data_IF_083152314968
#
_entry.id   IF_083152314968
#
_cell.length_a   1.000
_cell.length_b   1.000
_cell.length_c   1.000
_cell.angle_alpha   90.00
_cell.angle_beta   90.00
_cell.angle_gamma   90.00
#
_symmetry.space_group_name_H-M   'P 1'
#
loop_
_entity.id
_entity.type
_entity.pdbx_description
1 polymer ?
#
# COMPACT_ATOMS: atom_id res chain seq x y z
N UNK A 1 -5.57 -3.33 10.47
CA UNK A 1 -5.42 -1.93 11.35
C UNK A 1 -5.65 -2.37 12.64
N UNK A 2 -6.61 -2.98 13.16
CA UNK A 2 -7.71 -3.17 14.54
C UNK A 2 -6.19 -3.65 15.22
N UNK A 3 -6.16 -4.81 14.67
CA UNK A 3 -4.62 -5.89 15.51
C UNK A 3 -3.15 -4.46 15.91
N UNK A 4 -3.60 -3.99 14.67
CA UNK A 4 -1.96 -2.73 14.88
C UNK A 4 -2.44 -1.62 16.20
N UNK A 5 -4.10 -1.27 16.23
CA UNK A 5 -4.15 -0.32 17.30
C UNK A 5 -3.90 -1.01 18.75
N UNK A 6 -4.63 -2.32 18.41
CA UNK A 6 -4.87 -2.85 20.10
C UNK A 6 -3.52 -3.44 20.35
N UNK A 7 -2.62 -3.75 19.56
CA UNK A 7 -0.93 -3.87 19.95
C UNK A 7 -0.14 -2.20 20.11
N UNK A 8 -0.07 -1.55 19.51
CA UNK A 8 -0.59 -0.05 19.99
C UNK A 8 -0.60 0.59 21.50
N UNK A 9 -1.96 -0.15 21.84
CA UNK A 9 -2.36 0.71 22.96
C UNK A 9 -1.87 -0.18 23.83
N UNK A 10 -1.60 -1.80 23.69
CA UNK A 10 -1.27 -2.47 25.62
C UNK A 10 0.22 -2.24 25.08
N UNK A 11 0.82 -1.49 24.53
CA UNK A 11 2.08 -1.53 24.55
C UNK A 11 2.62 -0.37 25.71
N UNK A 12 2.17 0.65 25.93
CA UNK A 12 2.47 1.10 27.30
C UNK A 12 2.27 0.24 28.70
N UNK A 13 1.22 -0.22 28.76
CA UNK A 13 1.21 -0.95 29.76
C UNK A 13 1.86 -2.52 29.88
N UNK A 14 3.09 -2.40 29.64
CA UNK A 14 3.80 -3.91 29.46
C UNK A 14 5.02 -3.69 30.67
N UNK A 15 4.65 -5.07 31.47
CA UNK A 15 5.62 -5.13 32.79
C UNK A 15 7.36 -5.32 32.13
N UNK A 16 7.14 -5.89 31.39
CA UNK A 16 8.59 -6.27 30.58
C UNK A 16 9.27 -5.89 29.49
N UNK A 17 10.40 -5.64 28.97
CA UNK A 17 11.17 -5.50 27.43
C UNK A 17 10.81 -6.66 26.42
N UNK A 18 10.28 -8.00 27.17
CA UNK A 18 10.02 -9.27 26.25
C UNK A 18 8.06 -9.06 25.71
N UNK A 19 7.17 -8.05 26.47
CA UNK A 19 6.12 -8.30 26.32
C UNK A 19 6.08 -7.03 25.22
N UNK A 20 6.81 -5.91 25.25
CA UNK A 20 6.66 -4.88 24.45
C UNK A 20 7.56 -5.42 23.44
N UNK A 21 8.08 -6.40 22.86
CA UNK A 21 9.04 -7.09 21.69
C UNK A 21 7.78 -7.91 21.26
N UNK A 22 7.02 -8.28 21.59
CA UNK A 22 6.21 -9.27 21.32
C UNK A 22 4.80 -8.71 21.03
N UNK A 23 4.16 -7.10 22.03
CA UNK A 23 3.39 -6.44 21.17
C UNK A 23 3.82 -5.71 19.78
N UNK A 24 5.16 -5.43 19.55
CA UNK A 24 5.65 -4.83 18.42
C UNK A 24 5.58 -5.92 17.38
N UNK A 25 5.84 -7.19 18.07
CA UNK A 25 5.95 -8.11 16.54
C UNK A 25 4.61 -8.40 15.94
N UNK A 26 3.30 -8.13 16.97
CA UNK A 26 2.03 -8.54 16.68
C UNK A 26 1.58 -7.11 16.03
N UNK A 27 2.04 -5.63 16.33
CA UNK A 27 1.73 -4.63 15.76
C UNK A 27 2.19 -4.98 14.32
N UNK A 28 3.36 -4.92 14.41
CA UNK A 28 4.20 -5.08 12.62
C UNK A 28 3.49 -6.12 12.39
N UNK A 29 2.66 -7.35 12.16
CA UNK A 29 1.58 -8.26 11.73
C UNK A 29 0.81 -7.72 11.30
N UNK A 30 -0.06 -6.56 12.05
CA UNK A 30 -1.30 -6.12 11.64
C UNK A 30 -0.98 -5.00 10.45
N UNK A 31 0.24 -4.14 10.99
CA UNK A 31 0.88 -3.15 9.63
C UNK A 31 1.23 -3.20 8.47
N UNK A 32 2.02 -4.32 8.33
CA UNK A 32 2.78 -5.05 7.15
C UNK A 32 1.78 -4.96 5.68
N UNK A 33 1.05 -6.05 6.09
CA UNK A 33 0.41 -6.81 5.06
C UNK A 33 -1.03 -5.85 4.73
N UNK A 34 -1.20 -5.27 5.25
CA UNK A 34 -2.53 -4.21 5.35
C UNK A 34 -1.39 -2.78 4.22
N UNK A 35 -0.63 -2.26 4.74
CA UNK A 35 -0.01 -1.30 4.30
C UNK A 35 0.68 -1.22 2.54
N UNK A 36 1.07 -2.52 2.23
CA UNK A 36 0.87 -3.52 1.21
C UNK A 36 -0.27 -3.20 0.07
N UNK A 37 -1.43 -3.94 1.05
CA UNK A 37 -2.36 -4.59 -0.24
C UNK A 37 -3.07 -3.03 -0.32
N UNK A 38 -3.25 -2.59 0.57
CA UNK A 38 -4.04 -1.05 0.79
C UNK A 38 -3.65 -0.07 -0.46
N UNK A 39 -2.47 -0.10 0.09
CA UNK A 39 -1.46 1.15 -0.54
C UNK A 39 -1.06 1.00 -2.15
N UNK A 40 -0.17 -0.14 -2.10
CA UNK A 40 -0.17 -0.51 -3.63
C UNK A 40 -1.11 -1.18 -4.68
N UNK A 41 -1.96 -2.25 -4.24
CA UNK A 41 -2.58 -2.89 -4.92
C UNK A 41 -3.70 -1.72 -5.44
N UNK A 42 -4.33 -1.14 -4.08
CA UNK A 42 -5.79 -0.60 -4.44
C UNK A 42 -5.56 1.20 -5.57
N UNK A 43 -4.26 1.77 -4.92
CA UNK A 43 -3.48 2.32 -5.87
C UNK A 43 -3.49 2.37 -7.32
N UNK A 44 -2.68 1.18 -7.62
CA UNK A 44 -2.28 0.75 -8.92
C UNK A 44 -3.31 0.33 -9.36
N UNK A 45 -4.87 -0.15 -9.06
CA UNK A 45 -6.02 -0.33 -9.79
C UNK A 45 -6.82 0.51 -9.95
N UNK A 46 -7.07 1.51 -9.12
CA UNK A 46 -8.11 2.30 -9.11
C UNK A 46 -7.36 3.81 -10.00
N UNK A 47 -5.80 3.80 -9.87
CA UNK A 47 -5.17 5.26 -10.51
C UNK A 47 -4.70 4.48 -12.37
N UNK A 48 -5.13 5.31 -12.86
CA UNK A 48 -4.32 5.58 -14.40
C UNK A 48 -3.13 5.63 -14.05
N UNK A 49 -2.42 4.84 -15.27
CA UNK A 49 -0.46 4.56 -14.98
C UNK A 49 0.12 6.17 -15.07
N UNK A 50 -0.24 6.82 -15.70
CA UNK A 50 -0.04 8.34 -15.83
C UNK A 50 0.10 9.15 -14.52
N UNK A 51 -0.87 9.30 -13.74
CA UNK A 51 -0.65 9.74 -12.21
C UNK A 51 -0.62 8.42 -11.39
N UNK A 52 -0.26 7.34 -11.09
CA UNK A 52 -0.43 6.13 -10.40
C UNK A 52 0.80 6.26 -9.49
N UNK A 53 2.20 7.42 -9.93
CA UNK A 53 3.21 7.51 -9.60
C UNK A 53 3.35 8.65 -8.44
N UNK A 54 2.44 10.01 -8.78
CA UNK A 54 2.08 10.53 -7.78
C UNK A 54 1.45 10.17 -6.57
N UNK A 55 0.30 9.59 -7.12
CA UNK A 55 -0.83 9.08 -6.08
C UNK A 55 0.07 8.10 -4.93
N UNK A 56 1.08 7.39 -5.20
CA UNK A 56 1.68 6.29 -4.84
C UNK A 56 2.85 7.13 -3.69
N UNK A 57 3.57 8.31 -3.99
CA UNK A 57 3.99 9.53 -3.74
C UNK A 57 3.53 10.27 -2.50
N UNK A 58 2.29 11.35 -2.85
CA UNK A 58 1.75 11.48 -1.71
C UNK A 58 1.24 10.46 -0.84
N UNK A 59 0.50 9.45 -1.07
CA UNK A 59 0.71 7.79 -0.11
C UNK A 59 1.57 7.67 0.88
N UNK A 60 2.42 7.58 0.21
CA UNK A 60 4.09 7.40 1.06
C UNK A 60 4.22 8.59 1.99
N UNK A 61 4.02 10.09 1.12
CA UNK A 61 4.74 10.92 1.71
C UNK A 61 3.65 11.23 3.23
N UNK A 62 2.37 11.24 3.24
CA UNK A 62 1.41 10.92 4.58
C UNK A 62 1.71 10.05 5.31
N UNK A 63 2.58 8.62 4.70
CA UNK A 63 2.39 7.18 5.81
C UNK A 63 3.69 8.33 6.56
N UNK A 64 5.14 8.25 5.81
CA UNK A 64 5.78 8.66 6.72
C UNK A 64 5.91 10.28 7.35
N UNK A 65 5.26 11.10 7.19
CA UNK A 65 4.73 12.23 7.80
C UNK A 65 4.29 11.93 9.24
N UNK A 66 3.33 11.06 8.75
CA UNK A 66 1.98 10.98 10.25
C UNK A 66 2.81 10.49 11.56
N UNK A 67 4.38 9.72 11.95
CA UNK A 67 4.83 9.22 12.44
C UNK A 67 6.10 10.57 13.22
N UNK A 68 6.32 11.55 12.43
CA UNK A 68 6.79 12.92 12.63
C UNK A 68 5.82 13.52 13.43
N UNK A 69 4.36 13.78 12.92
CA UNK A 69 3.32 14.74 13.59
C UNK A 69 3.02 14.30 15.19
N UNK A 70 3.03 12.65 15.17
CA UNK A 70 2.33 12.23 16.87
C UNK A 70 3.98 11.95 17.24
N UNK A 71 5.11 12.22 17.22
CA UNK A 71 6.23 12.43 17.85
C UNK A 71 6.29 14.17 18.67
N UNK A 72 5.91 14.95 17.38
CA UNK A 72 5.71 16.82 17.73
C UNK A 72 4.51 16.79 18.89
N UNK A 73 3.30 15.93 18.70
CA UNK A 73 1.98 16.13 19.87
C UNK A 73 2.42 15.31 20.61
N UNK A 74 3.56 14.26 20.57
CA UNK A 74 3.69 13.78 22.45
C UNK A 74 4.41 14.54 22.58
N UNK A 75 5.93 14.88 21.98
CA UNK A 75 6.41 16.38 22.48
C UNK A 75 6.09 17.21 23.56
N UNK A 76 5.18 17.79 22.73
CA UNK A 76 4.33 18.75 23.37
C UNK A 76 3.17 18.53 24.58
N UNK A 77 2.56 17.19 25.00
CA UNK A 77 2.10 16.76 25.40
C UNK A 77 2.69 16.51 26.72
N UNK A 78 4.00 15.85 26.54
CA UNK A 78 4.55 14.91 27.68
C UNK A 78 5.00 16.04 28.72
N UNK A 79 4.98 17.28 29.22
CA UNK A 79 5.36 18.25 29.92
C UNK A 79 4.05 18.67 30.65
N UNK A 80 2.67 18.15 30.68
CA UNK A 80 1.44 18.57 30.88
C UNK A 80 1.01 17.41 31.34
N UNK A 81 1.51 15.95 31.04
CA UNK A 81 0.73 15.20 31.77
C UNK A 81 1.65 13.89 32.51
N UNK A 82 1.69 13.94 33.79
CA UNK A 82 2.64 13.46 34.86
C UNK A 82 1.96 11.80 35.00
N UNK A 83 1.14 11.10 34.33
CA UNK A 83 0.29 10.17 34.60
C UNK A 83 1.44 8.81 34.35
N UNK A 84 1.79 8.92 33.06
CA UNK A 84 2.78 8.15 32.05
C UNK A 84 3.88 9.07 32.17
N UNK A 85 4.72 7.68 31.38
CA UNK A 85 6.28 8.21 30.73
C UNK A 85 6.21 8.33 29.90
N UNK A 86 6.79 9.73 28.99
CA UNK A 86 6.61 10.57 28.05
C UNK A 86 6.79 9.49 26.75
N UNK A 87 7.70 7.87 26.60
CA UNK A 87 7.21 7.17 25.83
C UNK A 87 5.95 6.40 25.70
N UNK A 88 5.50 6.17 26.52
CA UNK A 88 4.16 5.72 26.76
C UNK A 88 3.19 6.52 25.81
N UNK A 89 3.36 7.82 26.11
CA UNK A 89 2.19 8.56 25.13
C UNK A 89 2.57 8.29 24.20
N UNK A 90 3.67 8.48 23.24
CA UNK A 90 3.74 8.17 21.89
C UNK A 90 2.97 6.89 21.23
N UNK A 91 2.81 5.61 21.48
CA UNK A 91 2.04 4.68 21.49
C UNK A 91 0.57 4.96 21.75
N UNK A 92 -0.17 5.79 22.80
CA UNK A 92 -1.52 5.36 23.34
C UNK A 92 -1.70 6.74 22.26
N UNK A 93 -1.51 7.89 21.24
CA UNK A 93 -1.69 8.50 20.36
C UNK A 93 -1.33 8.06 19.34
N UNK A 94 -0.29 7.40 19.00
CA UNK A 94 -0.33 6.54 17.54
C UNK A 94 -1.08 5.31 17.38
N UNK A 95 -1.76 4.96 18.42
CA UNK A 95 -2.25 3.83 18.31
C UNK A 95 -4.33 4.50 18.46
N UNK A 96 -4.57 5.56 19.13
CA UNK A 96 -5.46 6.46 19.20
C UNK A 96 -5.64 6.76 17.26
N UNK A 97 -4.78 7.48 16.40
CA UNK A 97 -4.23 7.93 15.48
C UNK A 97 -4.91 6.70 14.55
N UNK A 98 -3.87 5.69 15.02
CA UNK A 98 -4.98 4.61 13.93
C UNK A 98 -6.34 3.75 13.97
N UNK A 99 -6.40 4.29 15.21
CA UNK A 99 -8.06 3.82 15.44
C UNK A 99 -9.23 4.94 14.73
N UNK A 100 -8.70 5.92 14.34
CA UNK A 100 -9.50 7.03 13.89
C UNK A 100 -9.41 6.92 12.46
N UNK A 101 -8.52 5.71 11.33
CA UNK A 101 -8.25 5.25 9.88
C UNK A 101 -9.71 3.98 9.93
N UNK A 102 -9.46 3.37 10.75
CA UNK A 102 -10.26 2.27 11.01
C UNK A 102 -11.51 2.33 10.27
N UNK A 103 -12.61 3.45 10.60
CA UNK A 103 -13.79 4.02 9.69
C UNK A 103 -13.42 3.98 8.49
N UNK A 104 -12.75 4.60 7.99
CA UNK A 104 -11.91 5.67 6.46
C UNK A 104 -11.98 4.17 5.81
N UNK A 105 -11.69 2.97 6.37
CA UNK A 105 -11.58 1.68 5.71
C UNK A 105 -12.91 1.04 4.73
N UNK A 106 -13.88 1.40 5.87
CA UNK A 106 -14.87 0.59 5.07
C UNK A 106 -15.48 1.82 4.15
N UNK A 107 -15.32 2.80 3.78
CA UNK A 107 -15.79 3.94 3.26
C UNK A 107 -15.02 3.17 1.83
N UNK A 108 -13.55 2.73 1.54
CA UNK A 108 -12.71 2.58 0.18
C UNK A 108 -13.08 0.78 -0.20
N UNK A 109 -13.67 0.85 -1.20
CA UNK A 109 -14.19 -0.30 -2.12
C UNK A 109 -13.16 -1.25 -2.45
N UNK A 110 -13.25 -2.68 -2.12
CA UNK A 110 -12.51 -3.42 -2.20
C UNK A 110 -11.97 -3.75 -3.93
N UNK A 111 -11.32 -4.29 -4.45
CA UNK A 111 -10.39 -4.69 -5.58
C UNK A 111 -11.32 -4.66 -6.44
N UNK A 112 -11.45 -4.42 -7.42
CA UNK A 112 -12.71 -5.44 -8.22
C UNK A 112 -11.92 -6.95 -8.59
N UNK A 113 -10.86 -6.64 -9.40
CA UNK A 113 -9.97 -7.65 -9.75
C UNK A 113 -9.98 -8.97 -8.56
N UNK A 114 -9.94 -8.56 -7.12
CA UNK A 114 -9.79 -9.47 -6.15
C UNK A 114 -11.70 -10.07 -6.05
N UNK A 115 -12.39 -9.30 -6.29
CA UNK A 115 -13.81 -9.56 -6.21
C UNK A 115 -14.07 -10.68 -7.46
N UNK A 116 -13.35 -10.67 -8.53
CA UNK A 116 -13.50 -11.53 -9.83
C UNK A 116 -12.97 -12.43 -9.45
N UNK A 117 -11.71 -12.37 -8.80
CA UNK A 117 -10.95 -13.63 -8.42
C UNK A 117 -11.53 -14.43 -7.33
N UNK A 118 -12.61 -14.34 -6.20
CA UNK A 118 -13.21 -14.96 -5.32
C UNK A 118 -14.90 -15.38 -6.30
N UNK A 119 -14.92 -15.45 -7.75
CA UNK A 119 -16.50 -15.31 -7.90
C UNK A 119 -17.30 -14.32 -8.13
N UNK A 120 -17.51 -13.37 -7.11
CA UNK A 120 -17.94 -12.28 -7.06
C UNK A 120 -17.94 -10.94 -7.86
N UNK A 121 -19.00 -11.90 -9.53
CA UNK A 121 -18.43 -10.84 -10.35
C UNK A 121 -19.61 -9.29 -10.45
N UNK A 122 -20.88 -9.94 -10.04
CA UNK A 122 -21.77 -8.75 -9.80
C UNK A 122 -21.24 -7.50 -9.04
N UNK A 123 -20.24 -7.41 -8.09
CA UNK A 123 -20.14 -6.77 -7.32
C UNK A 123 -19.27 -5.96 -7.86
N UNK A 124 -17.83 -6.26 -8.35
CA UNK A 124 -16.48 -6.33 -9.04
C UNK A 124 -17.85 -5.13 -10.38
N UNK A 125 -18.38 -5.88 -10.88
CA UNK A 125 -19.01 -4.70 -11.82
C UNK A 125 -19.67 -3.24 -11.32
N UNK A 126 -20.22 -3.86 -10.10
CA UNK A 126 -21.32 -2.46 -9.52
C UNK A 126 -20.32 -1.22 -9.22
N UNK A 127 -18.74 -1.77 -9.36
CA UNK A 127 -17.83 -1.30 -8.37
C UNK A 127 -16.93 -0.68 -10.04
N UNK A 128 -17.06 -1.41 -10.74
CA UNK A 128 -16.42 -0.83 -12.04
C UNK A 128 -16.83 0.29 -12.95
N UNK A 129 -18.68 0.31 -12.68
CA UNK A 129 -19.18 1.18 -13.68
C UNK A 129 -19.81 2.31 -12.89
N UNK A 130 -19.14 1.99 -11.35
CA UNK A 130 -19.37 3.85 -10.97
C UNK A 130 -18.05 4.24 -11.17
N UNK A 131 -16.94 3.85 -10.94
CA UNK A 131 -15.94 4.20 -11.72
C UNK A 131 -15.79 5.05 -13.10
N UNK A 132 -16.13 4.00 -13.98
CA UNK A 132 -16.98 4.58 -15.48
C UNK A 132 -17.70 5.52 -14.99
N UNK A 133 -18.96 6.18 -14.69
CA UNK A 133 -19.96 6.54 -14.37
C UNK A 133 -18.96 8.51 -13.82
N UNK A 134 -18.06 8.12 -13.12
CA UNK A 134 -17.42 9.17 -12.51
C UNK A 134 -16.30 10.20 -13.65
N UNK A 135 -15.78 8.78 -14.25
CA UNK A 135 -14.55 9.26 -15.46
C UNK A 135 -15.28 9.75 -16.51
N UNK A 136 -16.80 8.98 -17.23
CA UNK A 136 -17.76 9.82 -18.11
C UNK A 136 -18.06 11.45 -17.43
N UNK A 137 -18.03 11.67 -16.43
CA UNK A 137 -18.57 12.80 -15.69
C UNK A 137 -17.47 13.61 -16.28
N UNK A 138 -16.03 13.48 -15.67
CA UNK A 138 -14.87 14.07 -15.77
C UNK A 138 -14.76 14.17 -16.81
N UNK A 139 -14.40 13.46 -17.85
CA UNK A 139 -13.91 13.37 -19.67
C UNK A 139 -14.45 13.71 -20.50
N UNK A 140 -16.00 13.40 -20.64
CA UNK A 140 -17.16 12.94 -21.10
C UNK A 140 -16.95 11.73 -22.01
N UNK A 141 -16.09 11.14 -22.39
CA UNK A 141 -15.73 9.72 -23.07
C UNK A 141 -15.26 8.52 -22.35
N UNK A 142 -15.61 7.62 -22.52
CA UNK A 142 -14.05 6.36 -21.72
C UNK A 142 -13.97 6.27 -23.16
N UNK A 143 -12.47 6.24 -23.60
CA UNK A 143 -12.56 4.83 -24.53
C UNK A 143 -12.41 3.24 -24.86
N UNK A 144 -12.64 2.55 -25.80
CA UNK A 144 -13.17 1.16 -25.67
C UNK A 144 -12.23 0.42 -24.77
N UNK A 145 -12.63 -0.32 -23.97
CA UNK A 145 -11.73 -1.36 -22.74
C UNK A 145 -10.41 -1.78 -23.82
N UNK A 146 -9.32 -1.01 -23.08
CA UNK A 146 -8.07 -1.42 -24.16
C UNK A 146 -7.79 -3.26 -23.29
N UNK A 147 -8.22 -4.35 -24.38
CA UNK A 147 -7.80 -5.65 -24.13
C UNK A 147 -6.24 -5.61 -23.99
N UNK A 148 -5.82 -5.88 -22.53
CA UNK A 148 -4.80 -6.17 -21.89
C UNK A 148 -4.85 -7.40 -22.18
N UNK A 149 -3.55 -8.49 -23.04
CA UNK A 149 -3.39 -9.56 -23.15
C UNK A 149 -2.55 -9.99 -21.52
N UNK A 150 -3.33 -10.63 -21.40
CA UNK A 150 -2.98 -11.40 -19.58
C UNK A 150 -1.94 -12.43 -20.02
N UNK A 151 -0.76 -11.80 -19.77
CA UNK A 151 -0.14 -12.54 -19.55
C UNK A 151 -0.12 -13.81 -18.45
N UNK A 152 -0.23 -14.85 -18.76
CA UNK A 152 -0.08 -15.92 -17.66
C UNK A 152 1.02 -15.96 -16.71
N UNK A 153 0.87 -15.46 -15.70
CA UNK A 153 2.16 -15.30 -14.94
C UNK A 153 2.92 -17.24 -14.64
N UNK A 154 3.96 -17.42 -15.51
CA UNK A 154 3.55 -19.08 -15.01
C UNK A 154 4.89 -19.08 -13.95
N UNK A 155 4.38 -20.14 -12.80
CA UNK A 155 4.97 -20.45 -11.65
C UNK A 155 6.19 -20.43 -11.42
N UNK A 156 7.36 -19.58 -11.83
CA UNK A 156 8.56 -19.36 -11.59
C UNK A 156 8.55 -20.06 -9.83
N UNK A 157 10.34 -20.73 -10.29
CA UNK A 157 10.64 -21.43 -9.14
C UNK A 157 11.10 -19.85 -8.07
N UNK A 158 11.29 -20.21 -6.71
CA UNK A 158 11.54 -18.56 -6.05
C UNK A 158 13.15 -18.68 -6.38
N UNK A 159 13.96 -20.04 -6.33
CA UNK A 159 15.09 -20.18 -7.20
C UNK A 159 15.90 -19.31 -8.22
N UNK A 160 14.89 -19.48 -9.14
CA UNK A 160 14.78 -18.98 -10.74
C UNK A 160 15.20 -17.31 -10.51
N UNK A 161 14.75 -16.86 -9.65
CA UNK A 161 15.02 -15.34 -9.12
C UNK A 161 16.23 -14.65 -8.81
N UNK A 162 17.25 -15.52 -8.76
CA UNK A 162 18.60 -15.84 -8.00
C UNK A 162 19.41 -16.32 -8.90
N UNK A 163 19.15 -16.53 -10.22
CA UNK A 163 19.73 -17.03 -11.15
C UNK A 163 20.17 -16.04 -12.04
N UNK A 164 21.74 -16.45 -12.09
CA UNK A 164 22.74 -15.03 -13.27
C UNK A 164 22.02 -15.34 -14.41
N UNK A 165 20.83 -16.09 -14.82
CA UNK A 165 20.39 -15.79 -15.93
C UNK A 165 20.09 -14.22 -15.98
N UNK A 166 19.15 -13.89 -15.03
CA UNK A 166 18.21 -12.53 -15.04
C UNK A 166 19.54 -11.38 -15.06
N UNK A 167 20.57 -11.34 -14.40
CA UNK A 167 21.81 -10.38 -14.78
C UNK A 167 21.95 -10.34 -16.25
N UNK A 168 22.02 -11.53 -17.12
CA UNK A 168 22.43 -11.41 -18.08
C UNK A 168 21.65 -10.36 -19.40
N UNK A 169 20.36 -10.76 -18.57
CA UNK A 169 18.82 -9.56 -19.58
C UNK A 169 18.95 -8.48 -19.13
N UNK A 170 18.86 -8.29 -18.16
CA UNK A 170 19.28 -6.43 -17.62
C UNK A 170 20.55 -6.19 -17.90
N UNK A 171 21.66 -6.64 -18.14
CA UNK A 171 22.61 -6.09 -18.97
C UNK A 171 22.34 -5.39 -20.51
N UNK A 172 22.17 -6.75 -20.88
CA UNK A 172 21.33 -6.64 -22.36
C UNK A 172 20.78 -5.35 -22.20
N UNK A 173 19.49 -5.36 -21.73
CA UNK A 173 18.82 -4.19 -22.11
C UNK A 173 19.11 -2.90 -21.90
N UNK A 174 20.04 -2.78 -20.68
CA UNK A 174 20.47 -1.62 -20.53
C UNK A 174 21.80 -0.87 -21.39
N UNK A 175 22.35 -2.29 -21.82
CA UNK A 175 23.01 -2.01 -23.08
C UNK A 175 22.42 -2.08 -24.17
N UNK A 176 21.62 -2.24 -24.88
CA UNK A 176 20.62 -2.16 -25.65
C UNK A 176 20.01 -0.78 -25.71
N UNK A 177 19.74 -0.35 -24.36
CA UNK A 177 19.01 0.80 -24.20
C UNK A 177 20.11 2.09 -24.31
N UNK A 178 21.30 2.05 -24.05
CA UNK A 178 22.41 3.07 -24.35
C UNK A 178 23.36 2.95 -25.79
N UNK A 179 22.95 1.74 -26.21
CA UNK A 179 23.42 1.88 -27.60
C UNK A 179 23.22 2.02 -28.94
N UNK A 180 21.65 1.41 -29.03
CA UNK A 180 20.72 1.25 -29.68
C UNK A 180 19.31 1.26 -29.62
N UNK A 181 18.92 2.47 -29.22
CA UNK A 181 17.49 2.94 -29.11
C UNK A 181 16.45 2.13 -30.00
N UNK A 182 16.88 2.16 -31.48
CA UNK A 182 16.30 2.26 -32.30
C UNK A 182 15.26 1.14 -32.74
N UNK A 183 16.14 -0.31 -31.76
CA UNK A 183 15.79 -1.93 -32.08
C UNK A 183 14.89 -1.49 -30.60
N UNK A 184 14.29 -0.73 -29.88
CA UNK A 184 13.68 -1.36 -28.57
C UNK A 184 12.03 -1.02 -29.05
N UNK A 185 11.89 -0.04 -30.44
CA UNK A 185 10.64 0.56 -30.67
C UNK A 185 10.22 -0.82 -31.43
N UNK A 186 11.13 -1.52 -32.70
CA UNK A 186 10.59 -2.31 -33.31
C UNK A 186 9.91 -3.80 -32.45
N UNK A 187 10.23 -4.00 -31.38
CA UNK A 187 9.90 -5.58 -30.38
C UNK A 187 8.47 -4.84 -29.85
N UNK A 188 8.12 -3.38 -30.26
CA UNK A 188 6.95 -3.32 -29.39
C UNK A 188 5.46 -3.30 -30.07
N UNK A 189 5.67 -3.58 -31.45
CA UNK A 189 4.72 -3.70 -32.36
C UNK A 189 4.41 -5.31 -32.54
#
# INVERSE_FOLDING_TARGET
MAIASIGLLLTPFSPNIYVVGLLRFITGLGVGPEALIVLDVLITEFFPSKIRGRALAIGYTAAWTAPIVVAVLAYLLIPHVYILHGWQWLFIVGGIGILTIIPFRFLIPESPRWLESKGRIEEAEKIVSRIEEIAIKEKGQIGEPVQVKVIQSQRVKITELFSPYIEKEHLCYEYLSFYKPEYIMASLH
#
